data_IF_175751321757
#
_entry.id   IF_175751321757
#
_cell.length_a   1.000
_cell.length_b   1.000
_cell.length_c   1.000
_cell.angle_alpha   90.00
_cell.angle_beta   90.00
_cell.angle_gamma   90.00
#
_symmetry.space_group_name_H-M   'P 1'
#
loop_
_entity.id
_entity.type
_entity.pdbx_description
1 polymer ?
#
# COMPACT_ATOMS: atom_id res chain seq x y z
N UNK A 1 -24.79 3.38 -5.30
CA UNK A 1 -23.71 3.12 -6.78
C UNK A 1 -22.73 4.03 -7.14
N UNK A 2 -23.57 5.59 -7.95
CA UNK A 2 -23.08 6.44 -8.71
C UNK A 2 -22.30 7.34 -8.14
N UNK A 3 -23.05 8.02 -6.84
CA UNK A 3 -22.25 8.91 -5.91
C UNK A 3 -21.20 8.56 -5.30
N UNK A 4 -20.69 7.60 -4.73
CA UNK A 4 -19.63 6.90 -4.06
C UNK A 4 -18.04 6.68 -5.66
N UNK A 5 -18.87 6.14 -6.10
CA UNK A 5 -17.67 6.27 -7.71
C UNK A 5 -17.06 8.36 -7.99
N UNK A 6 -18.36 9.38 -8.17
CA UNK A 6 -17.98 10.36 -8.34
C UNK A 6 -17.35 10.87 -6.88
N UNK A 7 -17.27 10.32 -5.78
CA UNK A 7 -16.14 10.86 -4.37
C UNK A 7 -15.44 10.20 -4.53
N UNK A 8 -15.05 8.96 -4.77
CA UNK A 8 -13.77 8.42 -5.30
C UNK A 8 -12.85 9.04 -6.47
N UNK A 9 -13.24 9.45 -7.66
CA UNK A 9 -12.80 9.64 -8.49
C UNK A 9 -12.22 11.34 -8.61
N UNK A 10 -13.23 12.15 -7.44
CA UNK A 10 -13.14 13.16 -7.36
C UNK A 10 -11.67 13.59 -6.27
N UNK A 11 -12.09 12.39 -5.40
CA UNK A 11 -11.00 12.52 -3.96
C UNK A 11 -9.17 12.09 -5.03
N UNK A 12 -9.44 11.32 -5.44
CA UNK A 12 -8.19 10.42 -6.04
C UNK A 12 -7.53 11.21 -7.23
N UNK A 13 -7.92 11.61 -8.72
CA UNK A 13 -8.32 11.85 -9.74
C UNK A 13 -7.72 13.51 -9.62
N UNK A 14 -8.71 14.18 -8.67
CA UNK A 14 -9.11 15.39 -9.01
C UNK A 14 -10.13 16.29 -10.18
N UNK A 15 -10.53 14.59 -10.94
CA UNK A 15 -10.91 14.76 -11.61
C UNK A 15 -12.67 14.71 -11.63
N UNK A 16 -13.77 15.07 -12.94
CA UNK A 16 -14.82 14.79 -12.49
C UNK A 16 -15.50 13.64 -13.59
N UNK A 17 -16.11 12.52 -13.19
CA UNK A 17 -16.31 11.39 -13.51
C UNK A 17 -16.63 11.09 -14.95
N UNK A 18 -16.88 12.34 -15.53
CA UNK A 18 -17.18 12.58 -17.36
C UNK A 18 -16.05 12.95 -17.83
N UNK A 19 -14.46 13.07 -17.04
CA UNK A 19 -13.46 13.85 -18.01
C UNK A 19 -12.50 12.36 -17.84
N UNK A 20 -13.15 11.56 -17.66
CA UNK A 20 -12.36 10.15 -17.17
C UNK A 20 -12.54 9.24 -18.50
N UNK A 21 -11.07 8.75 -18.65
CA UNK A 21 -11.19 7.79 -20.12
C UNK A 21 -11.83 6.99 -19.69
N UNK A 22 -12.16 5.86 -20.70
CA UNK A 22 -12.40 4.62 -20.43
C UNK A 22 -12.49 3.70 -19.78
N UNK A 23 -10.64 3.74 -19.74
CA UNK A 23 -9.38 3.08 -19.22
C UNK A 23 -9.49 3.52 -17.23
N UNK A 24 -9.17 4.34 -17.77
CA UNK A 24 -9.39 5.12 -15.73
C UNK A 24 -11.14 4.80 -15.32
N UNK A 25 -12.01 4.88 -15.93
CA UNK A 25 -13.08 4.60 -15.38
C UNK A 25 -13.16 2.94 -15.35
N UNK A 26 -12.67 2.24 -15.79
CA UNK A 26 -12.97 0.39 -15.58
C UNK A 26 -11.94 0.63 -14.32
N UNK A 27 -10.44 1.11 -14.01
CA UNK A 27 -10.10 0.85 -12.63
C UNK A 27 -10.71 1.31 -11.44
N UNK A 28 -11.24 2.96 -11.99
CA UNK A 28 -12.16 3.47 -10.86
C UNK A 28 -13.41 2.04 -10.37
N UNK A 29 -14.09 1.64 -11.36
CA UNK A 29 -15.28 0.97 -11.36
C UNK A 29 -14.69 -0.14 -10.48
N UNK A 30 -13.54 -1.10 -10.57
CA UNK A 30 -13.22 -2.28 -9.95
C UNK A 30 -12.53 -1.83 -8.64
N UNK A 31 -12.36 -0.95 -8.48
CA UNK A 31 -11.87 -0.02 -7.16
C UNK A 31 -12.68 0.21 -5.78
N UNK A 32 -13.61 0.33 -6.60
CA UNK A 32 -15.09 0.99 -5.68
C UNK A 32 -15.72 -0.42 -5.35
N UNK A 33 -15.22 -1.33 -6.57
CA UNK A 33 -16.23 -2.91 -5.49
C UNK A 33 -15.32 -3.47 -4.66
N UNK A 34 -13.86 -3.49 -5.03
CA UNK A 34 -13.47 -3.75 -3.53
C UNK A 34 -12.90 -3.02 -2.46
N UNK A 35 -12.79 -1.73 -2.71
CA UNK A 35 -12.96 -0.97 -1.22
C UNK A 35 -14.69 -0.90 -0.36
N UNK A 36 -15.10 -1.21 -1.40
CA UNK A 36 -16.75 -1.19 -0.08
C UNK A 36 -16.42 -2.82 0.58
N UNK A 37 -15.86 -3.55 0.19
CA UNK A 37 -16.03 -4.88 0.88
C UNK A 37 -14.82 -4.53 1.86
N UNK A 38 -13.65 -3.86 2.05
CA UNK A 38 -12.74 -3.31 3.33
C UNK A 38 -13.34 -2.22 3.94
N UNK A 39 -14.25 -1.37 3.61
CA UNK A 39 -14.42 -0.18 4.65
C UNK A 39 -15.95 -0.78 5.39
N UNK A 40 -16.89 -1.91 4.86
CA UNK A 40 -18.31 -2.30 5.64
C UNK A 40 -17.45 -2.86 6.64
N UNK A 41 -16.26 -3.48 7.37
CA UNK A 41 -15.90 -4.24 8.30
C UNK A 41 -15.09 -3.09 9.44
N UNK A 42 -14.95 -2.31 8.39
CA UNK A 42 -14.02 -1.19 9.63
C UNK A 42 -15.02 -0.63 10.38
N UNK A 43 -16.02 -0.27 10.04
CA UNK A 43 -17.41 0.60 10.56
C UNK A 43 -17.79 -0.01 11.92
N UNK A 44 -17.99 -1.38 12.04
CA UNK A 44 -18.70 -2.62 13.14
C UNK A 44 -17.39 -2.37 14.18
N UNK A 45 -15.77 -1.65 14.02
CA UNK A 45 -14.85 -1.99 15.26
C UNK A 45 -14.85 -0.55 15.87
N UNK A 46 -15.19 0.54 15.41
CA UNK A 46 -15.24 2.09 15.81
C UNK A 46 -15.99 2.46 17.24
N UNK A 47 -17.10 1.54 17.35
CA UNK A 47 -18.58 2.47 17.80
C UNK A 47 -18.22 1.98 19.61
N UNK A 48 -17.33 1.36 20.27
CA UNK A 48 -17.17 0.90 21.40
C UNK A 48 -15.82 1.66 22.28
N UNK A 49 -16.06 2.55 22.87
CA UNK A 49 -14.59 3.51 23.70
C UNK A 49 -15.14 3.12 24.70
N UNK A 50 -15.04 1.90 25.51
CA UNK A 50 -15.11 2.00 27.48
C UNK A 50 -13.95 2.07 28.08
N UNK A 51 -14.11 2.32 29.65
CA UNK A 51 -13.16 3.11 30.21
C UNK A 51 -12.48 1.31 30.70
N UNK A 52 -13.28 0.19 30.94
CA UNK A 52 -12.03 -1.21 30.50
C UNK A 52 -10.98 -1.34 29.21
N UNK A 53 -11.16 -0.65 28.39
CA UNK A 53 -10.30 -1.08 27.27
C UNK A 53 -9.09 0.05 27.25
N UNK A 54 -9.56 1.52 27.81
CA UNK A 54 -7.87 1.90 28.44
C UNK A 54 -7.58 1.41 29.29
N UNK A 55 -7.73 0.35 30.57
CA UNK A 55 -7.06 0.18 31.52
C UNK A 55 -6.16 -1.24 31.20
N UNK A 56 -7.11 -1.73 29.98
CA UNK A 56 -6.74 -3.50 29.42
C UNK A 56 -5.19 -3.08 28.50
N UNK A 57 -5.47 -1.14 27.71
CA UNK A 57 -4.30 -1.15 27.23
C UNK A 57 -3.11 -0.72 28.07
N UNK A 58 -2.91 0.01 29.24
CA UNK A 58 -1.70 -0.22 29.96
C UNK A 58 -1.13 -1.13 30.50
N UNK A 59 -2.24 -2.23 30.78
CA UNK A 59 -1.66 -3.30 31.71
C UNK A 59 -0.94 -4.52 30.25
N UNK A 60 -1.59 -4.16 29.00
CA UNK A 60 -0.49 -4.64 28.24
C UNK A 60 0.38 -4.31 27.57
N UNK A 61 0.66 -3.38 27.88
CA UNK A 61 1.85 -2.57 27.15
C UNK A 61 3.09 -3.16 28.28
N UNK A 62 2.84 -2.57 29.64
CA UNK A 62 3.42 -3.17 30.73
C UNK A 62 4.04 -4.42 31.00
N UNK A 63 3.06 -5.71 31.04
CA UNK A 63 3.07 -6.78 31.03
C UNK A 63 3.91 -7.23 29.82
N UNK A 64 4.54 -6.56 28.89
CA UNK A 64 5.60 -7.09 27.46
C UNK A 64 6.81 -6.41 27.57
N UNK A 65 6.46 -5.91 28.28
CA UNK A 65 8.34 -5.10 28.99
C UNK A 65 9.24 -6.19 29.49
N UNK A 66 10.36 -6.31 29.18
CA UNK A 66 11.25 -6.76 30.27
C UNK A 66 11.32 -6.04 31.31
N UNK A 67 11.14 -5.01 31.19
CA UNK A 67 11.30 -4.15 32.57
C UNK A 67 10.40 -4.74 33.49
N UNK A 68 9.09 -5.06 33.28
CA UNK A 68 8.39 -5.72 34.15
C UNK A 68 8.39 -7.03 34.45
N UNK A 69 8.98 -7.94 33.67
CA UNK A 69 9.82 -9.05 34.42
C UNK A 69 10.69 -9.02 35.33
N UNK A 70 11.36 -8.40 35.02
CA UNK A 70 12.60 -8.14 36.04
C UNK A 70 12.00 -7.16 37.48
N UNK A 71 11.36 -6.49 37.48
CA UNK A 71 10.41 -5.67 38.67
C UNK A 71 9.70 -7.17 39.35
N UNK A 72 8.93 -7.88 38.56
CA UNK A 72 8.44 -9.03 39.49
C UNK A 72 8.88 -10.04 39.52
N UNK A 73 10.02 -10.86 39.44
CA UNK A 73 11.03 -11.54 39.44
C UNK A 73 12.13 -10.96 40.99
N UNK A 74 12.16 -9.80 41.00
CA UNK A 74 12.65 -9.14 42.17
C UNK A 74 11.58 -9.26 43.06
N UNK A 75 10.37 -8.69 43.17
CA UNK A 75 9.14 -9.05 44.32
C UNK A 75 9.33 -10.14 44.50
N UNK A 76 9.13 -10.81 43.94
CA UNK A 76 9.22 -12.40 44.61
C UNK A 76 10.34 -12.67 45.03
N UNK A 77 11.57 -12.32 44.43
CA UNK A 77 12.93 -12.76 45.17
C UNK A 77 12.85 -12.05 46.97
N UNK A 78 12.55 -10.76 46.89
CA UNK A 78 12.28 -10.11 47.67
C UNK A 78 10.91 -10.69 48.89
N UNK A 79 9.78 -11.20 48.63
CA UNK A 79 8.85 -12.00 49.27
C UNK A 79 9.35 -13.01 49.76
N UNK A 80 10.39 -14.22 49.52
CA UNK A 80 10.76 -15.11 49.94
C UNK A 80 11.65 -14.66 50.97
N UNK A 81 12.83 -13.66 50.56
CA UNK A 81 13.82 -12.88 51.69
C UNK A 81 13.45 -13.03 52.44
N UNK A 82 12.13 -12.10 52.35
CA UNK A 82 11.51 -11.36 53.42
C UNK A 82 10.80 -12.48 54.61
N UNK A 83 9.80 -13.35 53.96
CA UNK A 83 9.37 -14.69 54.76
C UNK A 83 10.34 -15.56 55.19
N UNK A 84 11.64 -15.92 54.72
CA UNK A 84 12.84 -16.69 55.34
C UNK A 84 13.34 -16.03 56.28
N UNK A 85 13.72 -14.56 56.39
CA UNK A 85 13.89 -13.97 57.36
C UNK A 85 13.36 -13.28 58.18
N UNK A 86 11.94 -13.49 58.85
CA UNK A 86 10.67 -13.69 59.48
C UNK A 86 10.64 -14.97 60.21
N UNK A 87 10.97 -16.26 59.73
CA UNK A 87 10.94 -17.28 60.01
C UNK A 87 12.21 -17.71 61.19
N UNK A 88 13.23 -16.97 60.12
CA UNK A 88 14.90 -17.14 61.55
C UNK A 88 14.75 -16.31 62.53
N UNK A 89 13.79 -14.83 62.44
CA UNK A 89 13.94 -14.02 63.69
C UNK A 89 12.80 -13.98 64.69
N UNK A 90 11.87 -14.35 63.93
CA UNK A 90 10.28 -13.96 65.15
C UNK A 90 9.31 -15.51 65.57
N UNK A 91 10.21 -16.80 65.21
CA UNK A 91 9.74 -17.90 65.76
C UNK A 91 8.25 -18.65 64.74
N UNK A 92 7.88 -17.93 64.02
CA UNK A 92 6.75 -18.20 62.50
C UNK A 92 7.08 -18.18 61.93
N UNK A 93 6.83 -19.13 60.70
CA UNK A 93 6.61 -18.01 58.98
C UNK A 93 5.32 -17.54 58.55
N UNK A 94 5.21 -16.39 58.15
CA UNK A 94 3.58 -15.68 57.70
C UNK A 94 3.57 -16.84 56.55
N UNK A 95 3.95 -17.09 55.87
CA UNK A 95 3.76 -17.80 54.80
C UNK A 95 4.66 -19.52 54.24
N UNK A 96 4.20 -20.32 55.18
CA UNK A 96 5.10 -21.61 55.40
C UNK A 96 5.74 -22.15 53.91
N UNK A 97 6.38 -23.00 53.44
CA UNK A 97 7.00 -23.87 52.55
C UNK A 97 5.76 -24.66 52.72
N UNK A 98 4.65 -24.56 51.51
CA UNK A 98 5.40 -24.65 49.78
C UNK A 98 4.67 -22.81 49.52
N UNK A 99 4.47 -22.06 50.78
CA UNK A 99 3.76 -20.27 50.16
C UNK A 99 2.45 -20.62 49.24
N UNK A 100 1.78 -21.32 49.95
CA UNK A 100 0.35 -21.16 49.58
C UNK A 100 -0.46 -19.56 48.91
N UNK A 101 -0.25 -18.82 50.24
CA UNK A 101 -0.44 -17.60 49.88
C UNK A 101 -0.16 -16.87 48.36
N UNK A 102 1.45 -17.31 48.26
CA UNK A 102 1.71 -16.34 47.22
C UNK A 102 1.26 -17.71 45.87
N UNK A 103 1.21 -18.92 46.24
CA UNK A 103 0.71 -19.61 45.04
C UNK A 103 -0.55 -19.43 44.38
N UNK A 104 -1.64 -18.79 45.47
CA UNK A 104 -2.89 -18.20 45.30
C UNK A 104 -2.94 -17.02 44.61
N UNK A 105 -1.94 -16.35 45.29
CA UNK A 105 -2.14 -14.50 44.24
C UNK A 105 -1.43 -14.94 43.02
N UNK A 106 -0.41 -15.90 42.96
CA UNK A 106 -0.20 -16.48 41.44
C UNK A 106 -1.00 -16.81 40.50
N UNK A 107 -1.85 -17.75 40.84
CA UNK A 107 -2.87 -18.53 39.85
C UNK A 107 -3.78 -17.56 39.52
N UNK A 108 -4.39 -16.73 40.44
CA UNK A 108 -5.61 -15.69 40.19
C UNK A 108 -4.65 -14.29 39.39
N UNK A 109 -3.25 -13.90 39.56
CA UNK A 109 -2.47 -13.37 38.31
C UNK A 109 -3.33 -14.23 37.35
N UNK A 110 -2.46 -15.17 36.83
CA UNK A 110 -2.57 -16.66 35.53
C UNK A 110 -3.63 -16.12 35.07
N UNK A 111 -4.60 -16.46 36.39
CA UNK A 111 -6.20 -16.69 35.67
C UNK A 111 -6.84 -15.39 34.77
N UNK A 112 -6.08 -13.86 35.00
CA UNK A 112 -6.63 -12.86 34.42
C UNK A 112 -5.61 -12.57 33.57
N UNK A 113 -4.73 -12.75 33.18
CA UNK A 113 -3.34 -13.18 32.36
C UNK A 113 -4.31 -13.46 30.83
N UNK A 114 -4.62 -14.44 30.54
CA UNK A 114 -5.10 -14.59 29.30
C UNK A 114 -6.32 -13.98 28.65
N UNK A 115 -7.39 -13.74 29.72
CA UNK A 115 -8.43 -12.35 29.15
C UNK A 115 -7.85 -11.01 28.66
N UNK A 116 -6.65 -10.90 29.53
CA UNK A 116 -6.01 -9.46 29.16
C UNK A 116 -5.23 -9.68 28.08
N UNK A 117 -4.32 -10.46 27.72
CA UNK A 117 -4.42 -10.66 26.81
C UNK A 117 -4.92 -11.22 25.18
N UNK A 118 -5.93 -11.51 25.18
CA UNK A 118 -6.88 -11.62 24.34
C UNK A 118 -7.05 -10.46 23.79
N UNK A 119 -7.87 -9.73 24.94
CA UNK A 119 -8.35 -8.39 24.63
C UNK A 119 -7.01 -7.31 24.29
N UNK A 120 -5.86 -7.68 24.62
CA UNK A 120 -4.73 -6.66 23.73
C UNK A 120 -4.67 -6.96 22.23
N UNK A 121 -5.00 -8.40 22.19
CA UNK A 121 -4.33 -8.85 20.87
C UNK A 121 -5.62 -8.69 19.75
N UNK A 122 -6.98 -8.70 20.30
CA UNK A 122 -8.16 -8.12 19.56
C UNK A 122 -7.81 -6.85 18.83
N UNK A 123 -7.36 -5.96 19.90
CA UNK A 123 -6.75 -4.49 19.58
C UNK A 123 -6.08 -4.17 18.77
N UNK A 124 -5.11 -4.93 18.98
CA UNK A 124 -3.86 -4.89 18.16
C UNK A 124 -4.38 -5.73 16.77
N UNK A 125 -4.96 -6.52 16.42
CA UNK A 125 -5.71 -6.73 15.11
C UNK A 125 -6.78 -5.45 14.71
N UNK A 126 -7.46 -4.86 15.66
CA UNK A 126 -8.46 -4.10 14.95
C UNK A 126 -7.51 -2.98 14.86
N UNK A 127 -6.04 -2.52 15.17
CA UNK A 127 -5.53 -1.60 14.72
C UNK A 127 -4.31 -1.96 13.08
N UNK A 128 -4.35 -3.42 13.08
CA UNK A 128 -3.60 -3.94 12.23
C UNK A 128 -4.77 -3.58 10.98
N UNK A 129 -5.94 -3.98 11.19
CA UNK A 129 -7.13 -4.35 10.20
C UNK A 129 -6.84 -2.50 9.65
N UNK A 130 -6.91 -1.15 10.26
CA UNK A 130 -7.07 -0.14 10.17
C UNK A 130 -6.16 0.51 9.12
N UNK A 131 -4.59 -0.08 9.39
CA UNK A 131 -3.31 0.40 8.93
C UNK A 131 -3.77 -0.50 7.20
N UNK A 132 -4.11 -2.01 7.84
CA UNK A 132 -4.21 -2.25 6.25
C UNK A 132 -5.15 -1.86 5.75
N UNK A 133 -6.24 -1.36 5.91
CA UNK A 133 -7.12 -0.99 5.15
C UNK A 133 -6.62 0.52 4.47
N UNK A 134 -5.58 1.64 5.08
CA UNK A 134 -5.14 2.44 4.91
C UNK A 134 -4.32 2.35 3.46
N UNK A 135 -3.44 1.23 4.16
CA UNK A 135 -2.31 1.01 2.74
C UNK A 135 -3.10 0.73 1.79
N UNK A 136 -4.68 -0.08 2.01
CA UNK A 136 -4.84 -0.38 0.61
C UNK A 136 -5.66 1.06 -0.31
N UNK A 137 -5.75 1.94 0.40
CA UNK A 137 -6.41 3.32 0.13
C UNK A 137 -5.19 3.53 -0.63
N UNK A 138 -4.00 3.68 0.09
CA UNK A 138 -2.64 3.77 -0.61
C UNK A 138 -1.97 3.00 -1.81
N UNK A 139 -2.22 2.37 -1.76
CA UNK A 139 -2.09 1.30 -3.29
C UNK A 139 -2.60 1.40 -4.39
N UNK A 140 -4.68 1.54 -3.72
CA UNK A 140 -5.35 1.91 -5.09
C UNK A 140 -5.01 3.53 -5.52
N UNK A 141 -4.34 3.85 -4.94
CA UNK A 141 -4.40 5.38 -5.45
C UNK A 141 -3.30 6.04 -6.48
N UNK A 142 -1.99 4.91 -5.80
CA UNK A 142 -1.02 4.54 -6.87
C UNK A 142 -0.83 3.69 -7.86
N UNK A 143 -2.04 3.00 -7.96
CA UNK A 143 -2.55 2.00 -9.39
C UNK A 143 -2.86 2.94 -10.27
N UNK A 144 -3.97 4.25 -10.14
CA UNK A 144 -4.63 4.97 -10.51
C UNK A 144 -3.71 5.96 -11.18
N UNK A 145 -2.84 6.50 -10.43
CA UNK A 145 -1.55 7.24 -10.79
C UNK A 145 -1.11 6.72 -11.99
N UNK A 146 -0.80 5.11 -11.82
CA UNK A 146 0.16 4.89 -12.97
C UNK A 146 -0.47 4.71 -14.21
N UNK A 147 -1.92 4.49 -13.88
CA UNK A 147 -2.49 3.92 -15.51
C UNK A 147 -2.88 5.58 -15.88
N UNK A 148 -2.93 6.67 -15.19
CA UNK A 148 -2.65 8.19 -15.74
C UNK A 148 -1.31 8.06 -16.26
N UNK A 149 -0.09 8.15 -15.83
CA UNK A 149 0.67 8.04 -16.52
C UNK A 149 1.32 7.18 -18.01
N UNK A 150 0.68 6.24 -17.95
CA UNK A 150 0.34 4.98 -19.16
C UNK A 150 -0.27 6.11 -19.89
N UNK A 151 -1.52 6.07 -19.96
CA UNK A 151 -2.12 7.09 -20.67
C UNK A 151 -1.25 8.55 -21.73
N UNK A 152 -0.87 9.69 -20.81
CA UNK A 152 -0.17 10.57 -21.20
C UNK A 152 0.82 10.16 -21.72
N UNK A 153 1.63 8.70 -21.32
CA UNK A 153 3.18 8.30 -22.74
C UNK A 153 2.59 7.70 -23.44
N UNK A 154 1.49 6.52 -23.87
CA UNK A 154 0.75 6.76 -25.31
C UNK A 154 0.11 7.69 -25.98
N UNK A 155 0.21 8.59 -25.36
CA UNK A 155 -0.18 10.31 -26.07
C UNK A 155 0.83 10.61 -26.47
N UNK A 156 1.92 11.07 -25.72
CA UNK A 156 2.88 11.34 -26.15
C UNK A 156 3.64 10.69 -27.31
N UNK A 157 3.88 9.48 -27.10
CA UNK A 157 4.07 8.09 -28.06
C UNK A 157 3.82 8.56 -29.55
N UNK A 158 1.86 8.53 -29.84
CA UNK A 158 1.33 8.69 -30.51
C UNK A 158 1.79 10.21 -31.38
N UNK A 159 1.97 10.94 -30.53
CA UNK A 159 2.84 12.26 -31.69
C UNK A 159 4.02 12.05 -31.89
N UNK A 160 4.69 11.63 -31.27
CA UNK A 160 6.13 11.58 -31.83
C UNK A 160 6.09 10.59 -32.55
N UNK A 161 5.10 9.24 -32.94
CA UNK A 161 5.54 8.35 -34.33
C UNK A 161 4.47 9.63 -35.67
N UNK A 162 3.26 10.12 -34.94
CA UNK A 162 2.99 11.17 -36.35
C UNK A 162 3.70 11.96 -36.60
N UNK A 163 4.64 12.80 -36.17
CA UNK A 163 5.72 13.49 -36.42
C UNK A 163 7.38 12.47 -37.39
N UNK A 164 7.46 11.60 -36.69
CA UNK A 164 8.61 11.04 -37.20
C UNK A 164 7.97 9.99 -39.11
N UNK A 165 6.57 10.07 -39.04
CA UNK A 165 6.58 9.44 -40.14
C UNK A 165 6.07 10.56 -41.36
N UNK A 166 5.41 12.23 -40.95
CA UNK A 166 5.29 12.72 -41.80
C UNK A 166 7.36 13.38 -41.99
N UNK A 167 8.13 12.99 -41.17
CA UNK A 167 9.56 13.36 -41.58
C UNK A 167 10.18 12.37 -42.31
N UNK A 168 9.56 11.19 -42.37
CA UNK A 168 10.00 10.11 -43.82
C UNK A 168 9.26 10.27 -44.67
N UNK A 169 8.06 10.90 -44.55
CA UNK A 169 7.60 11.24 -46.28
C UNK A 169 7.70 12.22 -47.05
N UNK A 170 8.51 13.32 -46.30
CA UNK A 170 9.26 14.60 -46.83
C UNK A 170 10.55 13.67 -47.13
N UNK A 171 11.43 12.85 -46.24
CA UNK A 171 12.29 12.52 -46.70
C UNK A 171 12.41 11.63 -48.04
N UNK A 172 11.27 10.54 -48.06
CA UNK A 172 11.34 9.74 -49.48
C UNK A 172 10.73 11.29 -50.68
N UNK A 173 9.72 12.28 -50.53
CA UNK A 173 9.43 13.30 -51.34
C UNK A 173 11.06 13.88 -52.08
N UNK A 174 12.07 14.07 -51.30
CA UNK A 174 12.90 15.05 -51.42
C UNK A 174 13.71 13.82 -52.20
N UNK A 175 13.53 12.62 -52.23
CA UNK A 175 14.38 11.51 -52.83
C UNK A 175 13.94 11.50 -54.26
N UNK A 176 12.56 11.37 -54.09
CA UNK A 176 12.08 11.35 -55.57
C UNK A 176 12.18 12.41 -56.50
N UNK A 177 12.37 13.83 -56.24
CA UNK A 177 13.00 14.67 -57.23
C UNK A 177 14.52 14.94 -57.05
N UNK A 178 15.23 14.45 -56.35
CA UNK A 178 16.41 14.06 -57.01
C UNK A 178 16.50 13.04 -57.80
N UNK A 179 15.97 12.04 -57.35
CA UNK A 179 16.24 10.68 -58.63
C UNK A 179 15.40 11.42 -59.98
N UNK A 180 14.26 11.63 -59.88
CA UNK A 180 13.68 12.94 -61.06
C UNK A 180 14.76 13.76 -62.16
N UNK A 181 15.77 14.18 -61.33
CA UNK A 181 16.13 15.62 -61.55
C UNK A 181 16.91 14.99 -62.21
N UNK A 182 17.93 13.41 -61.95
CA UNK A 182 19.10 13.08 -61.88
C UNK A 182 18.57 12.41 -63.34
N UNK A 183 17.43 11.90 -63.72
CA UNK A 183 17.11 10.85 -64.44
C UNK A 183 16.60 12.01 -65.93
N UNK A 184 16.31 13.19 -65.77
CA UNK A 184 15.95 14.31 -66.65
C UNK A 184 17.36 14.58 -67.17
N UNK A 185 18.20 15.08 -66.26
CA UNK A 185 19.47 15.51 -66.50
C UNK A 185 20.59 14.55 -67.76
N UNK A 186 20.40 13.10 -67.34
CA UNK A 186 20.82 11.83 -68.05
C UNK A 186 20.27 11.91 -69.49
N UNK A 187 18.50 12.15 -69.41
CA UNK A 187 18.22 11.99 -70.62
C UNK A 187 18.29 13.10 -71.47
N UNK A 188 19.14 14.04 -71.24
CA UNK A 188 19.22 15.41 -71.66
C UNK A 188 20.69 15.47 -71.94
N UNK A 189 21.58 14.21 -71.09
CA UNK A 189 23.27 14.54 -71.73
C UNK A 189 23.38 13.32 -73.04
N UNK A 190 21.94 12.92 -73.43
CA UNK A 190 22.12 11.76 -74.65
C UNK A 190 21.83 12.31 -75.79
N UNK A 191 22.49 13.53 -76.51
CA UNK A 191 21.86 14.09 -77.55
C UNK A 191 21.98 12.98 -78.61
N UNK A 192 21.04 12.09 -78.99
CA UNK A 192 20.74 11.84 -80.92
C UNK A 192 22.36 11.49 -81.75
N UNK A 193 23.05 10.28 -80.99
CA UNK A 193 23.89 9.76 -81.86
C UNK A 193 23.26 8.66 -83.29
N UNK A 194 22.13 8.92 -83.50
CA UNK A 194 21.06 8.13 -84.50
C UNK A 194 21.02 9.20 -85.68
N UNK A 195 22.09 9.85 -86.51
CA UNK A 195 21.75 10.39 -87.30
C UNK A 195 23.12 10.13 -88.44
N UNK A 196 23.95 8.87 -88.55
CA UNK A 196 24.42 8.22 -89.61
C UNK A 196 24.16 7.58 -90.44
N UNK A 197 23.41 6.60 -90.40
CA UNK A 197 23.22 5.59 -91.59
C UNK A 197 21.77 5.73 -92.66
N UNK A 198 21.52 7.07 -92.56
CA UNK A 198 20.64 7.37 -94.28
C UNK A 198 21.47 8.51 -94.33
N UNK A 199 22.75 8.26 -95.14
CA UNK A 199 23.34 9.00 -96.88
C UNK A 199 24.84 8.16 -96.67
N UNK A 200 24.89 7.20 -97.66
CA UNK A 200 25.41 6.65 -98.30
C UNK A 200 25.57 4.90 -98.71
#
# INVERSE_FOLDING_TARGET
MSQHLQETAKRFLRKEWDKLTERERRVVKRLVERAHISRNTNREFEDERTFGQRLADKIATFGGSWTFIIIFGATLAVWVALNSYILAHRGGPFDPYPYILLNLFLSMLAALQAPVIMMSQNRQAAKDRLDAAHDYEVNLKAELEIVSLHEKLDELREQRWAEMVLMQQEQIRMLEQLLSTHLDTHAQAQPTTDNLTRLS
#
